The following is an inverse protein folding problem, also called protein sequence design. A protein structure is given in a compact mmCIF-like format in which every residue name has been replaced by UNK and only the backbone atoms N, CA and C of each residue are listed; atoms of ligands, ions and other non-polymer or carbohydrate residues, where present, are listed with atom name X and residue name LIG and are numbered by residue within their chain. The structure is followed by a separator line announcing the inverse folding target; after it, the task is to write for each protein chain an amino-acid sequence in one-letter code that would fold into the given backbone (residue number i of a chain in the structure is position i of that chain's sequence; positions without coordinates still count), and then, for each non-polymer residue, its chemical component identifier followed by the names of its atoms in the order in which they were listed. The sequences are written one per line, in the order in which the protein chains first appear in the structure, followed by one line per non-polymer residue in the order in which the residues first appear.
data_IF_699113464287
#
_entry.id   IF_699113464287
#
_cell.length_a   1.000
_cell.length_b   1.000
_cell.length_c   1.000
_cell.angle_alpha   90.00
_cell.angle_beta   90.00
_cell.angle_gamma   90.00
#
_symmetry.space_group_name_H-M   'P 1'
#
loop_
_entity.id
_entity.type
_entity.pdbx_description
1 polymer ?
#
# COMPACT_ATOMS: atom_id res chain seq x y z
N UNK A 1 -14.59 23.52 7.41
CA UNK A 1 -13.45 24.29 8.33
C UNK A 1 -12.56 23.76 7.37
N UNK A 2 -11.92 22.46 8.16
CA UNK A 2 -10.48 21.73 7.79
C UNK A 2 -10.08 21.68 6.45
N UNK A 3 -11.10 21.16 5.50
CA UNK A 3 -10.87 21.35 4.36
C UNK A 3 -10.44 22.40 3.67
N UNK A 4 -11.62 23.40 3.80
CA UNK A 4 -11.04 24.95 3.38
C UNK A 4 -9.92 25.13 3.90
N UNK A 5 -9.30 25.60 5.28
CA UNK A 5 -7.86 25.65 5.30
C UNK A 5 -6.84 24.84 4.60
N UNK A 6 -7.01 23.54 4.73
CA UNK A 6 -6.14 22.62 3.67
C UNK A 6 -5.70 22.93 2.72
N UNK A 7 -7.15 23.22 1.96
CA UNK A 7 -6.84 23.55 0.24
C UNK A 7 -6.46 25.06 -0.04
N UNK A 8 -6.25 26.09 0.95
CA UNK A 8 -5.66 26.90 0.97
C UNK A 8 -3.89 27.14 1.32
N UNK A 9 -3.43 26.09 1.98
CA UNK A 9 -2.33 25.65 2.29
C UNK A 9 -1.85 25.21 0.76
N UNK A 10 -2.61 24.02 0.17
CA UNK A 10 -2.15 23.50 -0.77
C UNK A 10 -2.21 24.54 -2.18
N UNK A 11 -3.03 25.52 -2.62
CA UNK A 11 -3.18 26.39 -3.25
C UNK A 11 -2.12 27.50 -3.41
N UNK A 12 -1.19 27.61 -2.25
CA UNK A 12 -0.23 28.69 -1.92
C UNK A 12 1.05 27.99 -2.45
N UNK A 13 1.29 26.31 -2.64
CA UNK A 13 2.50 25.80 -2.59
C UNK A 13 2.33 24.73 -3.72
N UNK A 14 1.59 24.28 -4.34
CA UNK A 14 1.09 23.32 -5.61
C UNK A 14 2.29 24.72 -6.61
N UNK A 15 3.21 23.70 -7.47
CA UNK A 15 3.73 24.80 -8.94
C UNK A 15 3.03 24.39 -10.12
N UNK A 16 2.05 23.12 -10.25
CA UNK A 16 1.15 23.25 -11.47
C UNK A 16 0.26 23.96 -11.47
N UNK A 17 0.12 24.85 -12.65
CA UNK A 17 -0.99 26.11 -12.65
C UNK A 17 -2.16 25.34 -12.97
N UNK A 18 -2.63 24.12 -13.43
CA UNK A 18 -3.88 23.50 -13.81
C UNK A 18 -3.99 23.04 -12.34
N UNK A 19 -3.38 22.38 -11.64
CA UNK A 19 -3.65 21.98 -10.79
C UNK A 19 -4.18 22.94 -9.31
N UNK A 20 -3.21 24.01 -9.26
CA UNK A 20 -3.13 25.23 -8.69
C UNK A 20 -4.72 25.78 -8.69
N UNK A 21 -5.17 25.79 -9.91
CA UNK A 21 -6.37 26.42 -10.39
C UNK A 21 -7.83 26.01 -9.89
N UNK A 22 -7.47 24.17 -9.79
CA UNK A 22 -8.29 23.65 -9.41
C UNK A 22 -8.71 23.85 -7.84
N UNK A 23 -7.46 23.84 -6.80
CA UNK A 23 -7.52 23.84 -5.78
C UNK A 23 -8.04 25.16 -5.16
N UNK A 24 -7.64 25.99 -5.74
CA UNK A 24 -8.34 27.74 -5.33
C UNK A 24 -9.64 27.50 -5.85
N UNK A 25 -10.28 27.15 -6.68
CA UNK A 25 -11.36 27.15 -7.34
C UNK A 25 -12.06 26.44 -6.26
N UNK A 26 -11.67 24.87 -5.66
CA UNK A 26 -12.65 24.07 -4.52
C UNK A 26 -12.27 24.81 -3.12
N UNK A 27 -11.17 25.63 -2.84
CA UNK A 27 -10.96 26.67 -1.77
C UNK A 27 -12.27 27.55 -1.65
N UNK A 28 -12.50 28.42 -2.47
CA UNK A 28 -13.42 29.35 -2.46
C UNK A 28 -14.94 28.92 -2.47
N UNK A 29 -15.10 27.85 -2.92
CA UNK A 29 -16.28 26.76 -2.73
C UNK A 29 -16.53 26.55 -0.85
N UNK A 30 -15.59 26.23 -0.58
CA UNK A 30 -15.54 25.54 0.51
C UNK A 30 -15.37 27.23 2.03
N UNK A 31 -14.56 28.17 1.39
CA UNK A 31 -14.69 29.22 2.44
C UNK A 31 -16.57 29.91 2.15
N UNK A 32 -16.79 29.76 1.00
CA UNK A 32 -18.26 30.66 1.20
C UNK A 32 -19.67 29.81 2.00
N UNK A 33 -19.07 29.14 2.52
CA UNK A 33 -19.74 28.24 3.31
C UNK A 33 -19.59 27.83 4.78
N UNK A 34 -18.32 28.57 5.51
CA UNK A 34 -18.01 28.28 6.16
C UNK A 34 -16.53 29.65 6.71
N UNK A 35 -16.29 30.62 7.95
CA UNK A 35 -15.60 31.23 8.10
C UNK A 35 -14.52 30.22 8.61
N UNK A 36 -13.14 31.04 8.48
CA UNK A 36 -12.23 30.92 8.85
C UNK A 36 -11.36 31.35 9.99
N UNK A 37 -12.38 32.49 10.64
CA UNK A 37 -11.68 33.41 11.55
C UNK A 37 -11.75 32.98 12.91
N UNK A 38 -10.64 33.11 13.60
CA UNK A 38 -10.58 32.17 14.73
C UNK A 38 -10.77 31.01 15.05
N UNK A 39 -10.61 30.31 14.37
CA UNK A 39 -10.58 28.33 13.94
C UNK A 39 -9.49 27.57 14.73
N UNK A 40 -10.40 27.02 15.82
CA UNK A 40 -9.11 26.50 16.95
C UNK A 40 -9.29 24.56 15.99
N UNK A 41 -8.40 24.79 15.64
CA UNK A 41 -8.36 23.45 14.73
C UNK A 41 -8.46 22.28 15.49
N UNK A 42 -8.15 22.10 16.83
CA UNK A 42 -7.77 21.07 17.78
C UNK A 42 -9.44 20.98 18.29
N UNK A 43 -10.28 21.54 18.14
CA UNK A 43 -11.56 21.75 18.37
C UNK A 43 -12.21 21.09 17.54
N UNK A 44 -11.89 21.30 16.29
CA UNK A 44 -12.04 20.38 14.64
C UNK A 44 -11.72 19.13 15.09
N UNK A 45 -10.87 18.37 15.63
CA UNK A 45 -10.68 17.59 15.24
C UNK A 45 -11.79 16.28 16.07
N UNK A 46 -12.03 16.70 17.46
CA UNK A 46 -12.89 16.26 18.57
C UNK A 46 -14.45 16.21 17.88
N UNK A 47 -14.50 17.35 17.16
CA UNK A 47 -15.71 17.93 17.34
C UNK A 47 -16.31 16.77 15.36
N UNK A 48 -15.51 16.46 14.75
CA UNK A 48 -15.77 15.51 13.67
C UNK A 48 -16.63 13.93 14.14
N UNK A 49 -17.75 14.07 13.64
CA UNK A 49 -18.28 12.91 13.98
C UNK A 49 -18.64 12.16 12.36
N UNK A 50 -18.45 11.15 12.23
CA UNK A 50 -19.14 10.38 10.88
C UNK A 50 -20.59 9.83 11.02
N UNK A 51 -21.68 10.20 9.80
CA UNK A 51 -22.31 9.16 9.65
C UNK A 51 -22.78 9.32 8.51
N UNK A 52 -24.00 8.38 8.05
CA UNK A 52 -24.18 8.03 6.35
C UNK A 52 -23.75 9.56 5.51
N UNK A 53 -24.30 10.60 6.20
CA UNK A 53 -24.22 11.77 5.25
C UNK A 53 -23.15 12.70 4.98
N UNK A 54 -22.00 12.18 6.07
CA UNK A 54 -20.85 13.13 5.89
C UNK A 54 -19.67 12.31 5.35
N UNK A 55 -19.49 10.62 5.46
CA UNK A 55 -19.04 9.23 5.87
C UNK A 55 -18.23 9.54 4.53
N UNK A 56 -18.27 10.11 3.10
CA UNK A 56 -17.75 10.56 1.99
C UNK A 56 -16.38 11.10 2.36
N UNK A 57 -16.79 11.89 3.14
CA UNK A 57 -15.44 13.00 3.52
C UNK A 57 -14.60 12.67 4.36
N UNK A 58 -14.87 11.50 4.96
CA UNK A 58 -13.60 10.63 5.49
C UNK A 58 -12.32 10.84 5.16
N UNK A 59 -11.91 10.29 3.90
CA UNK A 59 -10.97 9.85 3.63
C UNK A 59 -10.52 11.55 3.24
N UNK A 60 -11.17 12.27 2.66
CA UNK A 60 -11.10 14.04 2.27
C UNK A 60 -9.98 14.60 3.47
N UNK A 61 -11.37 14.18 4.82
CA UNK A 61 -10.01 14.84 6.18
C UNK A 61 -9.05 14.04 6.83
N UNK A 62 -9.03 12.58 6.60
CA UNK A 62 -7.66 12.21 7.02
C UNK A 62 -6.58 12.77 6.58
N UNK A 63 -6.94 12.98 4.49
CA UNK A 63 -5.46 13.24 3.95
C UNK A 63 -5.68 14.83 4.50
N UNK A 64 -6.54 15.85 4.83
CA UNK A 64 -6.16 17.10 5.17
C UNK A 64 -5.49 17.21 6.78
N UNK A 65 -5.93 16.18 7.81
CA UNK A 65 -5.18 16.14 8.74
C UNK A 65 -3.87 15.96 8.59
N UNK A 66 -4.24 15.23 7.47
CA UNK A 66 -1.76 14.58 7.22
C UNK A 66 -1.27 15.14 6.54
N UNK A 67 -1.96 16.51 5.96
CA UNK A 67 -1.48 17.89 5.38
C UNK A 67 -1.16 18.74 6.43
N UNK A 68 -1.83 18.66 7.45
CA UNK A 68 -2.06 19.63 8.39
C UNK A 68 -1.36 19.52 9.68
N UNK A 69 -0.88 18.51 9.76
CA UNK A 69 -0.01 18.08 11.14
C UNK A 69 1.61 17.84 10.16
N UNK A 70 1.52 17.76 9.13
CA UNK A 70 3.06 17.89 8.60
C UNK A 70 3.53 19.36 8.27
N UNK A 71 2.53 20.26 8.47
CA UNK A 71 2.89 21.32 7.65
C UNK A 71 3.33 22.13 9.02
N UNK A 72 3.45 21.84 10.33
CA UNK A 72 3.93 22.51 11.43
C UNK A 72 2.79 23.78 11.95
N UNK A 73 1.65 23.66 11.32
CA UNK A 73 0.97 24.78 11.20
C UNK A 73 0.56 25.49 12.41
N UNK A 74 0.80 25.73 13.38
CA UNK A 74 0.87 26.33 14.91
C UNK A 74 0.98 27.46 13.97
N UNK A 75 1.61 28.05 13.24
CA UNK A 75 2.12 29.33 13.07
C UNK A 75 1.29 29.86 11.30
N UNK A 76 0.56 29.09 10.87
CA UNK A 76 -0.26 29.94 9.80
C UNK A 76 -0.79 30.84 9.82
N UNK A 77 -1.32 31.24 10.92
CA UNK A 77 -1.78 32.56 11.29
C UNK A 77 -1.17 33.94 11.70
N UNK A 78 0.65 33.42 12.17
CA UNK A 78 1.36 34.32 12.68
C UNK A 78 1.83 34.68 11.10
N UNK A 79 1.94 36.42 11.22
CA UNK A 79 2.42 36.81 10.40
C UNK A 79 4.21 36.64 10.09
N UNK A 80 4.61 36.44 9.40
CA UNK A 80 6.01 36.95 8.81
C UNK A 80 7.13 36.29 8.96
N UNK A 81 7.12 34.34 8.51
CA UNK A 81 8.33 33.98 8.30
C UNK A 81 7.75 32.82 7.30
N UNK A 82 8.77 32.75 5.88
CA UNK A 82 8.51 31.66 5.42
C UNK A 82 9.12 30.61 5.50
N UNK A 83 8.68 29.33 6.43
CA UNK A 83 9.23 28.24 6.85
C UNK A 83 9.17 27.40 5.55
N UNK A 84 9.98 26.65 5.07
CA UNK A 84 10.46 25.56 4.20
C UNK A 84 9.17 24.76 5.18
N UNK A 85 8.73 23.95 4.15
CA UNK A 85 7.50 22.59 4.28
C UNK A 85 8.49 21.93 4.01
N UNK A 86 8.64 20.79 4.85
CA UNK A 86 8.91 19.07 4.48
C UNK A 86 7.89 18.20 4.99
N UNK A 87 7.26 17.62 4.40
CA UNK A 87 6.32 16.98 4.05
C UNK A 87 6.80 15.44 3.94
N UNK A 88 6.40 14.23 4.89
CA UNK A 88 7.76 13.01 5.05
C UNK A 88 6.38 12.06 4.83
N UNK A 89 6.28 11.49 4.11
CA UNK A 89 4.96 10.44 3.51
C UNK A 89 6.04 9.44 3.63
N UNK A 90 5.62 8.43 4.61
CA UNK A 90 6.23 6.94 4.17
C UNK A 90 5.89 6.00 2.86
N UNK A 91 6.78 6.32 2.05
CA UNK A 91 6.00 5.99 0.82
C UNK A 91 5.95 4.23 0.52
N UNK A 92 6.58 3.74 1.70
CA UNK A 92 6.39 2.16 1.37
C UNK A 92 5.04 1.73 2.13
N UNK A 93 4.77 2.25 3.29
CA UNK A 93 3.21 2.27 4.20
C UNK A 93 2.09 3.04 2.72
N UNK A 94 2.27 3.65 2.32
CA UNK A 94 1.55 4.11 0.81
C UNK A 94 1.49 3.01 0.06
N UNK A 95 2.68 2.21 -0.50
CA UNK A 95 2.49 1.50 -1.46
C UNK A 95 1.45 0.26 -1.34
N UNK A 96 2.28 -0.36 -0.11
CA UNK A 96 1.98 -1.72 0.52
C UNK A 96 0.02 -1.62 0.86
N UNK A 97 -0.39 -0.14 1.15
CA UNK A 97 -1.76 -0.08 1.28
C UNK A 97 -2.82 -0.14 -0.14
N UNK A 98 -1.56 0.43 -0.90
CA UNK A 98 -2.24 0.80 -2.21
C UNK A 98 -2.18 -0.64 -2.88
N UNK A 99 -1.57 -1.40 -3.16
CA UNK A 99 -1.68 -2.58 -3.66
C UNK A 99 -2.51 -3.61 -2.80
N UNK A 100 -2.49 -3.55 -1.83
CA UNK A 100 -3.39 -4.09 -0.38
C UNK A 100 -4.88 -4.02 -1.55
N UNK A 101 -5.17 -3.00 -1.56
CA UNK A 101 -6.63 -1.93 -2.22
C UNK A 101 -7.13 -2.49 -3.56
N UNK A 102 -5.58 -2.72 -4.40
CA UNK A 102 -5.87 -2.90 -5.89
C UNK A 102 -5.98 -4.59 -5.87
N UNK A 103 -5.53 -5.21 -4.74
CA UNK A 103 -5.77 -6.52 -4.76
C UNK A 103 -7.00 -7.00 -4.41
N UNK A 104 -7.91 -6.18 -3.49
CA UNK A 104 -9.16 -6.39 -2.73
C UNK A 104 -9.76 -5.74 -4.14
N UNK A 105 -9.33 -5.05 -5.08
CA UNK A 105 -10.59 -4.44 -6.12
C UNK A 105 -10.46 -5.74 -7.22
N UNK A 106 -9.39 -6.11 -7.56
CA UNK A 106 -9.01 -7.30 -9.01
C UNK A 106 -9.21 -8.55 -8.32
N UNK A 107 -9.61 -9.03 -7.19
CA UNK A 107 -9.80 -10.02 -6.46
C UNK A 107 -11.51 -10.69 -6.31
N UNK A 108 -12.57 -9.48 -6.20
CA UNK A 108 -13.66 -9.58 -6.85
C UNK A 108 -14.46 -10.15 -7.06
N UNK A 109 -15.18 -10.77 -7.11
CA UNK A 109 -15.69 -12.10 -7.71
C UNK A 109 -14.72 -13.01 -8.13
N UNK A 110 -13.51 -13.46 -7.57
CA UNK A 110 -12.92 -14.61 -7.71
C UNK A 110 -13.10 -15.43 -6.86
N UNK A 111 -12.08 -16.62 -6.97
CA UNK A 111 -11.93 -18.03 -5.86
C UNK A 111 -10.98 -18.04 -4.97
N UNK A 112 -10.19 -16.47 -4.66
CA UNK A 112 -9.24 -16.02 -3.85
C UNK A 112 -9.85 -14.74 -2.71
N UNK A 113 -9.42 -14.91 -1.75
CA UNK A 113 -9.50 -14.20 -0.26
C UNK A 113 -8.17 -13.36 -0.09
N UNK A 114 -8.37 -12.42 0.11
CA UNK A 114 -6.67 -11.34 0.78
C UNK A 114 -7.05 -11.51 2.27
N UNK A 115 -6.07 -11.79 3.11
CA UNK A 115 -5.86 -11.68 4.00
C UNK A 115 -4.72 -10.78 5.02
N UNK A 116 -5.24 -9.05 5.23
CA UNK A 116 -4.33 -8.31 5.94
C UNK A 116 -3.29 -8.70 7.06
N UNK A 117 -2.19 -8.74 7.22
CA UNK A 117 -1.31 -8.24 8.52
C UNK A 117 -1.67 -9.80 9.59
N UNK A 118 -1.68 -11.09 9.10
CA UNK A 118 -2.01 -11.93 9.71
C UNK A 118 -1.04 -12.61 10.76
N UNK A 119 -0.75 -12.21 12.15
CA UNK A 119 0.20 -12.16 12.86
C UNK A 119 0.36 -13.51 12.91
N UNK A 120 1.62 -14.51 13.49
CA UNK A 120 1.88 -15.54 13.69
C UNK A 120 2.88 -15.66 14.45
N UNK A 121 2.50 -15.40 16.30
CA UNK A 121 3.07 -15.33 17.09
C UNK A 121 4.35 -16.84 17.70
N UNK A 122 4.08 -17.80 16.91
CA UNK A 122 4.37 -18.81 17.24
C UNK A 122 5.62 -19.49 16.59
N UNK A 123 5.95 -18.93 15.36
CA UNK A 123 6.73 -18.88 14.25
C UNK A 123 8.66 -19.14 14.62
N UNK A 124 8.75 -18.23 15.49
CA UNK A 124 10.37 -18.23 15.94
C UNK A 124 9.79 -18.44 17.67
N UNK A 125 10.35 -19.27 18.20
CA UNK A 125 10.20 -19.72 19.21
C UNK A 125 11.25 -19.94 19.93
N UNK A 126 11.58 -19.28 21.29
CA UNK A 126 13.13 -19.82 22.48
C UNK A 126 12.39 -20.81 22.97
N UNK A 127 13.41 -21.48 22.63
CA UNK A 127 13.18 -23.38 23.13
C UNK A 127 13.78 -23.11 25.26
N UNK A 128 14.67 -22.19 25.05
CA UNK A 128 15.05 -22.77 26.71
C UNK A 128 14.30 -21.66 27.22
N UNK A 129 13.23 -20.65 26.86
CA UNK A 129 12.81 -19.52 27.54
C UNK A 129 11.06 -20.16 27.46
N UNK A 130 10.73 -21.01 26.78
CA UNK A 130 9.77 -21.28 26.71
C UNK A 130 8.09 -20.18 26.03
N UNK A 131 8.88 -19.41 24.91
CA UNK A 131 8.26 -18.15 24.69
C UNK A 131 8.64 -17.99 22.98
N UNK A 132 7.06 -17.24 22.73
CA UNK A 132 7.85 -16.71 21.45
C UNK A 132 8.57 -15.41 21.56
N UNK A 133 9.43 -15.93 20.34
CA UNK A 133 11.08 -14.80 20.16
C UNK A 133 10.62 -13.42 19.56
N UNK A 134 9.98 -13.96 18.23
CA UNK A 134 9.88 -12.94 17.15
C UNK A 134 8.41 -13.09 16.35
N UNK A 135 7.45 -12.70 16.13
CA UNK A 135 6.79 -12.63 15.26
C UNK A 135 6.58 -12.20 13.89
N UNK A 136 6.09 -13.03 12.88
CA UNK A 136 5.98 -13.09 11.64
C UNK A 136 5.04 -12.12 11.18
N UNK A 137 5.23 -11.30 10.39
CA UNK A 137 3.98 -10.65 10.07
C UNK A 137 4.13 -10.38 8.33
N UNK A 138 3.34 -11.05 7.97
CA UNK A 138 3.91 -11.02 5.95
C UNK A 138 2.36 -9.59 6.05
N UNK A 139 2.71 -8.56 4.49
CA UNK A 139 2.42 -7.66 4.24
C UNK A 139 0.82 -7.94 4.11
N UNK A 140 0.15 -9.17 3.32
CA UNK A 140 -0.82 -9.61 3.22
C UNK A 140 -0.41 -11.50 2.44
N UNK A 141 -2.19 -11.84 2.58
CA UNK A 141 -1.21 -13.34 1.91
C UNK A 141 -3.06 -13.66 1.22
N UNK A 142 -2.94 -14.46 0.76
CA UNK A 142 -3.91 -14.64 -0.36
C UNK A 142 -4.23 -16.13 -0.52
N UNK A 143 -5.41 -16.73 -0.38
CA UNK A 143 -5.63 -17.81 0.01
C UNK A 143 -6.69 -18.00 -1.13
N UNK A 144 -6.82 -19.52 -1.44
CA UNK A 144 -7.20 -20.07 -2.74
C UNK A 144 -8.81 -20.49 -1.57
N UNK A 145 -9.83 -20.27 -2.12
CA UNK A 145 -11.05 -20.23 -1.05
C UNK A 145 -11.24 -22.20 -1.38
N UNK A 146 -11.26 -22.27 -2.84
CA UNK A 146 -11.40 -23.96 -3.05
C UNK A 146 -10.00 -25.26 -2.21
N UNK A 147 -9.29 -24.32 -1.74
CA UNK A 147 -8.28 -24.73 -1.51
C UNK A 147 -7.28 -26.15 -2.45
N UNK A 148 -7.32 -25.37 -3.77
CA UNK A 148 -7.18 -26.16 -4.90
C UNK A 148 -5.35 -25.57 -5.13
N UNK A 149 -5.10 -24.56 -4.44
CA UNK A 149 -3.79 -23.97 -4.28
C UNK A 149 -3.20 -23.40 -2.87
N UNK A 150 -2.08 -23.75 -3.08
CA UNK A 150 -1.66 -23.09 -1.58
C UNK A 150 -1.47 -21.58 -1.67
N UNK A 151 -1.77 -21.16 -0.45
CA UNK A 151 -1.35 -20.08 0.30
C UNK A 151 -0.08 -19.15 -0.48
N UNK A 152 -0.46 -17.93 -1.09
CA UNK A 152 0.60 -16.81 -1.32
C UNK A 152 0.96 -15.85 -0.72
N UNK A 153 1.99 -16.02 -0.17
CA UNK A 153 2.57 -14.48 0.37
C UNK A 153 2.76 -13.75 -0.31
N UNK A 154 2.40 -12.18 -0.47
CA UNK A 154 3.00 -10.97 -0.77
C UNK A 154 3.33 -10.12 0.10
N UNK A 155 4.78 -9.85 -0.45
CA UNK A 155 5.16 -8.46 0.05
C UNK A 155 5.35 -7.49 -0.47
N UNK A 156 4.90 -6.14 -0.43
CA UNK A 156 5.09 -4.49 -1.41
C UNK A 156 6.34 -4.20 -1.11
N UNK A 157 7.07 -3.69 -1.76
CA UNK A 157 8.05 -3.20 -1.37
C UNK A 157 8.18 -1.99 -2.38
N UNK A 158 8.06 -0.76 -2.13
CA UNK A 158 8.84 0.65 -2.74
C UNK A 158 9.94 0.57 -2.94
N UNK A 159 10.79 -0.24 -3.82
CA UNK A 159 12.13 -0.08 -4.51
C UNK A 159 11.91 -0.45 -5.79
N UNK A 160 12.88 0.50 -6.31
CA UNK A 160 13.49 -0.21 -7.82
C UNK A 160 13.81 -1.29 -8.66
N UNK A 161 13.59 -2.18 -8.17
CA UNK A 161 14.00 -3.54 -8.87
C UNK A 161 13.87 -3.66 -10.33
N UNK A 162 13.42 -2.62 -11.29
CA UNK A 162 13.87 -2.49 -12.74
C UNK A 162 15.41 -2.54 -12.97
N UNK A 163 15.88 -1.28 -12.03
CA UNK A 163 17.55 -1.01 -12.16
C UNK A 163 18.12 -1.79 -11.49
N UNK A 164 17.66 -2.58 -9.96
CA UNK A 164 18.47 -2.84 -9.58
C UNK A 164 18.01 -4.42 -9.14
N UNK A 165 19.11 -5.40 -9.03
CA UNK A 165 18.59 -6.82 -8.19
C UNK A 165 17.69 -6.70 -7.32
N UNK A 166 16.96 -7.70 -6.61
CA UNK A 166 16.32 -7.46 -5.03
C UNK A 166 17.23 -8.01 -4.56
N UNK A 167 17.04 -7.50 -3.12
CA UNK A 167 18.56 -7.62 -1.83
C UNK A 167 18.25 -8.92 -1.65
N UNK A 168 19.21 -9.46 -1.27
CA UNK A 168 19.25 -10.83 0.02
C UNK A 168 18.55 -10.84 1.03
N UNK A 169 18.20 -9.34 1.20
CA UNK A 169 17.07 -9.80 2.52
C UNK A 169 15.97 -9.52 2.56
N UNK A 170 15.52 -9.06 1.18
CA UNK A 170 14.34 -8.92 0.43
C UNK A 170 13.48 -10.86 0.22
N UNK A 171 14.81 -10.94 -0.26
CA UNK A 171 14.64 -13.02 -0.48
C UNK A 171 14.43 -13.63 0.17
N UNK A 172 15.30 -13.36 1.42
CA UNK A 172 15.47 -14.77 2.59
C UNK A 172 14.23 -14.00 3.33
N UNK A 173 13.53 -12.52 3.32
CA UNK A 173 12.28 -12.71 4.26
C UNK A 173 11.41 -13.06 3.23
N UNK A 174 10.77 -13.26 2.51
CA UNK A 174 10.39 -13.82 0.94
C UNK A 174 10.23 -15.28 1.44
N UNK A 175 11.19 -16.07 1.70
CA UNK A 175 11.62 -17.03 2.02
C UNK A 175 10.86 -17.67 3.57
N UNK A 176 11.36 -16.76 3.93
CA UNK A 176 11.28 -17.44 5.39
C UNK A 176 9.46 -16.84 5.55
N UNK A 177 8.41 -15.98 4.59
CA UNK A 177 6.84 -16.47 4.66
C UNK A 177 6.05 -17.29 4.10
N UNK A 178 6.93 -17.79 2.89
CA UNK A 178 6.57 -18.65 1.90
C UNK A 178 6.85 -19.99 3.03
N UNK A 179 7.70 -20.21 3.32
CA UNK A 179 8.15 -21.78 4.27
C UNK A 179 7.09 -21.52 5.31
N UNK A 180 6.56 -20.46 6.32
CA UNK A 180 6.06 -20.33 7.24
C UNK A 180 4.49 -20.49 6.56
N UNK A 181 3.79 -19.68 5.81
CA UNK A 181 2.75 -20.18 5.15
C UNK A 181 2.23 -20.92 3.89
N UNK A 182 3.69 -21.55 3.53
CA UNK A 182 3.29 -22.77 2.28
C UNK A 182 2.88 -23.95 3.03
N UNK A 183 1.90 -24.61 2.59
CA UNK A 183 1.25 -25.81 2.92
C UNK A 183 2.17 -27.30 3.08
N UNK A 184 2.75 -26.85 2.10
CA UNK A 184 4.07 -27.82 2.11
C UNK A 184 5.34 -27.41 1.39
N UNK A 185 6.42 -28.13 1.38
CA UNK A 185 7.63 -27.94 1.15
C UNK A 185 7.74 -27.33 -0.08
N UNK A 186 6.61 -28.28 -0.88
CA UNK A 186 6.98 -28.43 -2.53
C UNK A 186 5.88 -27.38 -3.00
N UNK A 187 5.05 -26.52 -1.97
CA UNK A 187 4.24 -25.61 -2.73
C UNK A 187 4.50 -23.79 -2.25
N UNK A 188 5.89 -24.02 -1.35
CA UNK A 188 5.94 -22.71 -0.78
C UNK A 188 6.51 -21.20 -2.17
N UNK A 189 5.56 -20.59 -2.05
CA UNK A 189 5.34 -19.43 -2.92
C UNK A 189 5.23 -18.08 -2.08
N UNK A 190 6.23 -17.00 -2.94
CA UNK A 190 6.03 -16.23 -2.31
C UNK A 190 6.06 -14.87 -3.57
N UNK A 191 4.96 -13.80 -3.42
CA UNK A 191 5.19 -12.69 -4.18
C UNK A 191 5.73 -11.54 -3.92
N UNK A 192 7.11 -10.81 -4.28
CA UNK A 192 7.55 -9.49 -4.40
C UNK A 192 6.92 -8.81 -5.08
N UNK A 193 5.64 -7.56 -4.68
CA UNK A 193 5.40 -6.68 -5.58
C UNK A 193 6.34 -5.13 -5.75
N UNK A 194 7.03 -4.46 -6.61
CA UNK A 194 7.64 -3.05 -6.42
C UNK A 194 6.92 -2.34 -8.09
N UNK A 195 7.31 -0.60 -7.79
CA UNK A 195 6.62 -0.25 -9.04
C UNK A 195 7.34 -0.03 -10.11
N UNK A 196 6.92 -0.24 -11.18
CA UNK A 196 7.40 -0.22 -12.23
C UNK A 196 7.48 0.91 -12.69
N UNK A 197 7.88 1.66 -13.69
CA UNK A 197 7.83 2.26 -15.06
C UNK A 197 7.37 1.92 -16.53
N UNK A 198 8.04 0.65 -16.00
CA UNK A 198 7.39 -0.01 -17.70
C UNK A 198 5.85 -0.36 -18.04
N UNK A 199 5.21 -0.54 -18.98
CA UNK A 199 4.25 -1.13 -18.87
C UNK A 199 4.20 -2.47 -19.38
N UNK A 200 5.69 -2.92 -19.68
CA UNK A 200 5.72 -4.23 -20.29
C UNK A 200 5.77 -5.86 -18.96
N UNK A 201 5.07 -7.05 -18.83
CA UNK A 201 4.58 -7.52 -18.27
C UNK A 201 6.83 -8.01 -17.41
N UNK A 202 6.90 -7.03 -16.78
CA UNK A 202 8.62 -7.23 -16.22
C UNK A 202 8.22 -8.52 -14.70
N UNK A 203 8.01 -9.77 -15.21
CA UNK A 203 7.90 -11.10 -14.31
C UNK A 203 8.95 -11.19 -14.41
N UNK A 204 9.87 -12.06 -12.91
CA UNK A 204 10.64 -12.82 -12.41
C UNK A 204 10.62 -13.64 -11.24
N UNK A 205 11.23 -15.13 -11.56
CA UNK A 205 10.60 -16.20 -10.78
C UNK A 205 12.32 -16.51 -10.28
N UNK A 206 12.59 -16.45 -9.03
CA UNK A 206 13.68 -16.88 -8.37
C UNK A 206 13.14 -18.35 -7.66
N UNK A 207 14.18 -18.95 -8.18
CA UNK A 207 14.46 -20.63 -7.55
C UNK A 207 15.06 -20.58 -6.11
N UNK A 208 14.83 -21.42 -4.98
CA UNK A 208 15.62 -21.25 -3.97
C UNK A 208 15.50 -22.72 -4.11
N UNK A 209 16.93 -23.05 -4.10
CA UNK A 209 17.26 -24.96 -4.37
C UNK A 209 18.53 -24.77 -3.04
N UNK A 210 18.34 -26.11 -2.48
CA UNK A 210 19.88 -26.64 -1.89
C UNK A 210 20.72 -27.09 -2.62
N UNK A 211 21.48 -27.33 -2.18
CA UNK A 211 23.07 -27.57 -2.67
C UNK A 211 22.78 -29.10 -3.19
N UNK A 212 21.73 -29.59 -3.31
CA UNK A 212 21.39 -30.83 -3.92
C UNK A 212 20.53 -30.93 -5.50
N UNK A 213 20.64 -29.47 -5.17
CA UNK A 213 19.14 -29.41 -6.53
C UNK A 213 17.87 -29.21 -6.18
N UNK A 214 17.39 -29.64 -5.22
CA UNK A 214 15.75 -30.01 -4.67
C UNK A 214 15.39 -28.12 -4.58
N UNK A 215 14.34 -28.11 -4.39
CA UNK A 215 13.45 -26.87 -4.96
C UNK A 215 13.54 -26.55 -3.02
N UNK A 216 13.11 -25.35 -2.91
CA UNK A 216 12.58 -25.12 -1.24
C UNK A 216 11.31 -23.91 -1.88
N UNK A 217 11.84 -22.98 -2.51
CA UNK A 217 10.38 -21.75 -2.78
C UNK A 217 11.12 -21.38 -3.83
N UNK A 218 9.73 -21.15 -4.91
CA UNK A 218 9.75 -19.72 -6.08
C UNK A 218 9.25 -18.35 -4.87
N UNK A 219 10.33 -17.72 -5.71
CA UNK A 219 9.70 -16.04 -5.12
C UNK A 219 10.01 -15.21 -6.36
N UNK A 220 8.33 -14.79 -6.60
CA UNK A 220 8.05 -14.42 -7.57
C UNK A 220 8.32 -13.05 -7.24
N UNK A 221 8.64 -12.09 -8.58
CA UNK A 221 8.68 -10.65 -8.62
C UNK A 221 7.84 -10.07 -9.60
N UNK A 222 7.08 -9.01 -9.30
CA UNK A 222 5.98 -8.50 -10.23
C UNK A 222 6.23 -7.53 -9.80
N UNK A 223 6.63 -6.51 -11.20
CA UNK A 223 6.27 -5.18 -11.36
C UNK A 223 5.34 -4.58 -12.12
N UNK A 224 4.70 -3.60 -11.05
CA UNK A 224 2.99 -3.06 -10.75
C UNK A 224 3.40 -1.45 -11.47
N UNK A 225 3.24 -1.86 -12.39
CA UNK A 225 2.65 0.03 -13.19
C UNK A 225 1.42 0.59 -12.55
N UNK A 226 2.04 1.23 -11.62
CA UNK A 226 0.47 2.51 -11.06
C UNK A 226 -0.27 3.28 -11.44
N UNK A 227 0.53 3.57 -12.70
CA UNK A 227 -0.82 4.35 -13.58
C UNK A 227 -1.84 3.57 -14.15
N UNK A 228 -1.28 1.97 -14.54
CA UNK A 228 -3.05 1.68 -15.29
C UNK A 228 -3.29 0.94 -14.35
N UNK A 229 -2.64 0.76 -13.48
CA UNK A 229 -4.03 -0.10 -12.08
C UNK A 229 -4.67 1.27 -11.73
N UNK A 230 -4.24 2.70 -11.46
CA UNK A 230 -5.37 3.91 -11.26
C UNK A 230 -6.28 4.18 -12.56
N UNK A 231 -6.10 3.47 -13.73
CA UNK A 231 -7.25 3.93 -14.74
C UNK A 231 -8.12 2.86 -14.33
N UNK A 232 -7.78 1.39 -13.96
CA UNK A 232 -8.80 0.44 -14.04
C UNK A 232 -9.55 0.92 -12.82
N UNK A 233 -8.98 1.51 -11.35
CA UNK A 233 -10.05 1.64 -10.50
C UNK A 233 -10.64 3.02 -11.10
N UNK A 234 -10.50 3.66 -11.59
CA UNK A 234 -11.11 5.07 -12.31
C UNK A 234 -12.21 4.64 -12.69
N UNK A 235 -12.16 3.92 -13.86
CA UNK A 235 -13.16 3.13 -14.27
C UNK A 235 -14.29 1.93 -13.98
N UNK A 236 -13.54 1.44 -12.82
CA UNK A 236 -13.68 0.42 -11.94
C UNK A 236 -14.30 -1.07 -12.73
N UNK A 237 -13.37 -1.12 -14.11
CA UNK A 237 -13.53 -2.19 -14.17
C UNK A 237 -11.65 -2.68 -14.42
N UNK A 238 -11.72 -4.20 -14.38
CA UNK A 238 -10.28 -4.67 -13.98
C UNK A 238 -9.78 -5.05 -15.83
N UNK A 239 -9.05 -4.70 -15.79
CA UNK A 239 -8.07 -4.63 -16.82
C UNK A 239 -6.30 -5.59 -17.08
N UNK A 240 -5.66 -4.93 -17.40
CA UNK A 240 -4.18 -5.55 -17.48
C UNK A 240 -3.34 -5.76 -16.38
N UNK A 241 -3.89 -4.86 -15.64
CA UNK A 241 -2.69 -5.07 -13.97
C UNK A 241 -3.73 -5.94 -13.45
N UNK A 242 -5.11 -6.21 -13.52
CA UNK A 242 -5.19 -7.11 -12.48
C UNK A 242 -5.45 -8.79 -13.09
N UNK A 243 -5.65 -8.62 -14.42
CA UNK A 243 -5.05 -9.91 -15.07
C UNK A 243 -3.54 -10.25 -14.84
N UNK A 244 -2.83 -9.59 -15.24
CA UNK A 244 -1.45 -9.71 -14.64
C UNK A 244 -0.99 -10.23 -12.78
N UNK A 245 -2.26 -9.37 -12.38
CA UNK A 245 -1.79 -9.85 -10.90
C UNK A 245 -2.76 -11.34 -10.29
N UNK A 246 -3.95 -11.68 -11.14
CA UNK A 246 -4.33 -13.01 -10.92
C UNK A 246 -3.61 -14.11 -11.52
N UNK A 247 -2.69 -13.56 -12.93
CA UNK A 247 -2.15 -14.70 -12.84
C UNK A 247 -0.63 -14.84 -12.58
N UNK A 248 -0.24 -13.75 -11.93
CA UNK A 248 0.47 -14.25 -11.06
C UNK A 248 0.56 -15.53 -9.64
N UNK A 249 -0.73 -15.38 -9.20
CA UNK A 249 -1.63 -15.73 -8.48
C UNK A 249 -1.96 -17.22 -8.73
N UNK A 250 -2.18 -17.69 -10.06
CA UNK A 250 -2.37 -19.05 -10.77
C UNK A 250 -1.57 -19.80 -11.21
N UNK A 251 -0.62 -19.28 -12.29
CA UNK A 251 0.12 -19.90 -12.73
C UNK A 251 1.23 -20.28 -11.97
N UNK A 252 1.88 -20.96 -10.81
CA UNK A 252 2.59 -21.34 -10.24
C UNK A 252 3.39 -22.57 -11.18
N UNK A 253 4.86 -22.88 -11.28
CA UNK A 253 5.37 -23.73 -11.70
C UNK A 253 5.44 -24.74 -11.11
N UNK A 254 4.94 -25.66 -11.56
CA UNK A 254 4.77 -27.14 -11.64
C UNK A 254 6.12 -27.51 -11.25
N UNK A 255 6.80 -28.39 -10.41
CA UNK A 255 8.07 -28.85 -10.30
C UNK A 255 7.73 -29.71 -10.97
N UNK A 256 9.05 -30.11 -12.40
CA UNK A 256 9.24 -31.24 -12.53
C UNK A 256 10.11 -32.73 -12.00
#
# INVERSE_FOLDING_TARGET
QLLAAVLIICGRRVTDPIIRRKIRRQAAIFSSVCSLENVNIENIRSSIVYSRMNENYEYAHRLAWLIFDSSGVKDIFLTGKTKSFAFLLDMNQLFELFILRFFEFSLKQTEFLGKYQKQNPMVIWDYYKQRSYKKIIPDFIIENLNNTLSPMVIDAKYKLYDLKKVSSADIYQSFLYAYVYGADFQSTNALIVYPTQSQADDQKILQLKNLKGSLGANIRILGFHIPSALKEIEKNEKGAMSELLINALTNVPHFN
#
